data_IF_451355047453
#
_entry.id   IF_451355047453
#
_cell.length_a   1.000
_cell.length_b   1.000
_cell.length_c   1.000
_cell.angle_alpha   90.00
_cell.angle_beta   90.00
_cell.angle_gamma   90.00
#
_symmetry.space_group_name_H-M   'P 1'
#
loop_
_entity.id
_entity.type
_entity.pdbx_description
1 polymer ?
#
# COMPACT_ATOMS: atom_id res chain seq x y z
N UNK A 1 -6.40 -21.65 0.78
CA UNK A 1 -6.50 -20.52 0.53
C UNK A 1 -5.69 -19.61 2.05
N UNK A 2 -4.71 -18.89 1.76
CA UNK A 2 -4.10 -18.32 2.86
C UNK A 2 -5.62 -17.25 3.38
N UNK A 3 -5.86 -16.71 4.64
CA UNK A 3 -6.14 -15.14 4.66
C UNK A 3 -5.49 -14.25 5.51
N UNK A 4 -5.81 -13.12 5.80
CA UNK A 4 -5.34 -12.01 5.97
C UNK A 4 -6.20 -11.50 7.21
N UNK A 5 -6.21 -10.68 8.22
CA UNK A 5 -7.07 -9.77 8.97
C UNK A 5 -6.08 -8.78 9.90
N UNK A 6 -6.33 -7.22 9.85
CA UNK A 6 -5.49 -6.44 10.19
C UNK A 6 -6.45 -6.40 11.75
N UNK A 7 -5.55 -6.65 12.79
CA UNK A 7 -6.26 -6.73 14.39
C UNK A 7 -5.87 -5.83 15.11
N UNK A 8 -6.46 -5.21 16.50
CA UNK A 8 -6.10 -3.64 16.65
C UNK A 8 -5.57 -4.32 18.28
N UNK A 9 -5.89 -5.16 18.70
CA UNK A 9 -4.98 -5.59 19.90
C UNK A 9 -4.49 -7.00 19.55
N UNK A 10 -3.54 -7.46 20.55
CA UNK A 10 -2.60 -8.80 20.63
C UNK A 10 -3.43 -9.81 20.93
N UNK A 11 -3.04 -10.81 19.70
CA UNK A 11 -4.35 -12.06 20.47
C UNK A 11 -4.03 -12.74 21.96
N UNK A 12 -4.98 -13.30 22.32
CA UNK A 12 -5.06 -13.25 24.02
C UNK A 12 -4.20 -14.68 23.87
N UNK A 13 -4.31 -16.01 22.98
CA UNK A 13 -4.12 -16.94 22.89
C UNK A 13 -2.29 -17.15 22.30
N UNK A 14 -1.60 -17.82 22.78
CA UNK A 14 -0.14 -18.34 22.59
C UNK A 14 -0.35 -18.61 20.86
N UNK A 15 0.02 -17.76 19.61
CA UNK A 15 0.43 -17.77 18.41
C UNK A 15 1.78 -17.51 18.13
N UNK A 16 2.54 -18.41 17.02
CA UNK A 16 3.44 -17.78 16.30
C UNK A 16 3.70 -16.31 15.99
N UNK A 17 4.52 -15.39 16.22
CA UNK A 17 5.02 -14.29 16.21
C UNK A 17 6.42 -13.79 15.39
N UNK A 18 5.66 -13.10 14.35
CA UNK A 18 7.00 -12.43 12.76
C UNK A 18 6.97 -11.21 12.92
N UNK A 19 8.27 -10.29 13.92
CA UNK A 19 8.34 -8.96 13.30
C UNK A 19 9.04 -8.92 12.38
N UNK A 20 7.59 -7.61 11.64
CA UNK A 20 8.16 -7.02 10.24
C UNK A 20 9.17 -5.29 10.85
N UNK A 21 10.43 -5.20 11.07
CA UNK A 21 10.96 -3.71 11.51
C UNK A 21 9.93 -3.48 12.44
N UNK A 22 9.58 -4.12 13.19
CA UNK A 22 8.59 -3.92 14.44
C UNK A 22 9.31 -2.78 16.10
N UNK A 23 8.95 -1.69 15.40
CA UNK A 23 9.78 -0.70 16.33
C UNK A 23 8.52 0.57 16.77
N UNK A 24 8.38 0.55 18.56
CA UNK A 24 7.57 1.61 18.86
C UNK A 24 6.20 1.42 18.24
N UNK A 25 5.38 1.94 17.61
CA UNK A 25 3.90 1.82 17.28
C UNK A 25 3.50 0.67 16.43
N UNK A 26 2.90 -0.09 16.18
CA UNK A 26 2.85 -1.54 15.58
C UNK A 26 1.37 -1.81 15.11
N UNK A 27 1.23 -2.21 14.10
CA UNK A 27 0.24 -2.89 13.39
C UNK A 27 0.34 -4.26 13.93
N UNK A 28 -0.80 -5.35 13.65
CA UNK A 28 -0.86 -6.67 14.68
C UNK A 28 -1.92 -7.30 12.72
N UNK A 29 -1.35 -8.14 11.99
CA UNK A 29 -2.07 -8.89 11.16
C UNK A 29 -1.99 -10.11 11.36
N UNK A 30 -3.32 -11.02 11.82
CA UNK A 30 -3.34 -12.13 11.75
C UNK A 30 -3.14 -12.74 10.52
N UNK A 31 -2.37 -13.86 10.42
CA UNK A 31 -2.64 -15.09 9.46
C UNK A 31 -2.89 -15.98 9.43
N UNK A 32 -3.58 -16.76 8.53
CA UNK A 32 -3.82 -18.32 8.51
C UNK A 32 -3.34 -18.67 6.88
N UNK A 33 -2.37 -19.87 7.55
CA UNK A 33 -1.59 -20.95 6.01
C UNK A 33 -3.07 -21.37 5.51
N UNK A 34 -2.55 -22.37 4.33
CA UNK A 34 -3.16 -22.97 3.13
C UNK A 34 -3.44 -24.23 4.35
N UNK A 35 -2.38 -24.85 5.62
CA UNK A 35 -3.06 -25.75 6.56
C UNK A 35 -3.89 -25.05 7.81
N UNK A 36 -4.00 -24.10 7.94
CA UNK A 36 -5.28 -23.51 8.89
C UNK A 36 -4.03 -23.26 10.23
N UNK A 37 -3.18 -22.82 9.76
CA UNK A 37 -2.47 -22.58 11.19
C UNK A 37 -2.69 -21.13 11.28
N UNK A 38 -2.69 -20.57 12.04
CA UNK A 38 -2.22 -19.13 12.69
C UNK A 38 -1.25 -18.59 12.69
N UNK A 39 -0.84 -17.67 12.70
CA UNK A 39 0.33 -16.98 13.44
C UNK A 39 0.36 -15.27 13.35
N UNK A 40 0.78 -14.64 13.86
CA UNK A 40 0.80 -12.77 13.67
C UNK A 40 1.95 -12.21 13.20
N UNK A 41 1.65 -11.22 12.02
CA UNK A 41 2.85 -10.61 11.82
C UNK A 41 2.59 -9.15 12.26
N UNK A 42 3.87 -8.85 13.00
CA UNK A 42 3.65 -7.21 13.90
C UNK A 42 4.87 -6.60 12.56
N UNK A 43 3.95 -5.90 12.48
CA UNK A 43 4.50 -4.71 11.63
C UNK A 43 5.02 -3.13 12.05
N UNK A 44 6.32 -3.11 11.79
CA UNK A 44 6.36 -1.55 12.39
C UNK A 44 5.74 -0.27 11.88
N UNK A 45 5.55 0.70 12.48
CA UNK A 45 4.76 1.70 11.96
C UNK A 45 5.76 2.87 11.63
N UNK A 46 5.35 3.23 10.50
CA UNK A 46 6.32 4.46 9.86
C UNK A 46 5.73 5.58 11.23
N UNK A 47 5.93 7.22 10.63
CA UNK A 47 5.52 8.35 11.20
C UNK A 47 3.97 8.48 11.21
N UNK A 48 3.17 7.76 10.40
CA UNK A 48 1.70 7.89 10.16
C UNK A 48 0.90 7.41 11.40
N UNK A 49 -0.26 7.99 11.85
CA UNK A 49 -1.16 7.63 12.61
C UNK A 49 -2.47 7.06 11.51
N UNK A 50 -2.48 5.56 11.17
CA UNK A 50 -3.06 5.33 9.79
C UNK A 50 -3.48 3.52 10.12
N UNK A 51 -4.76 3.38 10.09
CA UNK A 51 -5.43 2.30 10.62
C UNK A 51 -5.04 1.27 10.42
N UNK A 52 -4.37 0.92 8.50
CA UNK A 52 -3.49 -0.02 8.13
C UNK A 52 -4.52 -0.20 6.64
N UNK A 53 -3.68 -0.73 5.74
CA UNK A 53 -4.97 -1.47 4.46
C UNK A 53 -4.10 -2.55 4.45
N UNK A 54 -4.88 -3.43 4.41
CA UNK A 54 -4.61 -5.13 3.94
C UNK A 54 -5.28 -5.22 2.72
N UNK A 55 -4.76 -5.83 1.45
CA UNK A 55 -5.33 -6.24 0.06
C UNK A 55 -4.51 -7.89 -0.08
N UNK A 56 -5.64 -8.62 -0.44
CA UNK A 56 -4.79 -10.30 -1.02
C UNK A 56 -4.21 -9.73 -2.49
N UNK A 57 -2.89 -10.10 -2.63
CA UNK A 57 -2.28 -10.31 -3.86
C UNK A 57 -2.11 -11.54 -4.86
N UNK A 58 -1.96 -12.96 -4.81
CA UNK A 58 -2.00 -14.11 -4.66
C UNK A 58 -2.66 -14.98 -3.68
N UNK A 59 -2.56 -15.97 -4.07
CA UNK A 59 -3.04 -16.95 -2.86
C UNK A 59 -2.52 -17.01 -1.74
N UNK A 60 -1.12 -16.87 -1.30
CA UNK A 60 -0.30 -16.50 -0.77
C UNK A 60 -0.02 -14.58 -0.14
N UNK A 61 -0.12 -14.59 -1.18
CA UNK A 61 0.66 -13.27 -0.89
C UNK A 61 -0.47 -12.14 -0.54
N UNK A 62 0.20 -11.22 0.59
CA UNK A 62 -0.63 -9.91 0.52
C UNK A 62 0.50 -8.65 0.86
N UNK A 63 -0.49 -7.37 0.09
CA UNK A 63 0.20 -6.06 0.43
C UNK A 63 -0.62 -5.66 2.05
N UNK A 64 0.49 -5.14 2.82
CA UNK A 64 0.13 -4.87 4.28
C UNK A 64 0.54 -3.39 3.73
N UNK A 65 -0.31 -2.22 3.85
CA UNK A 65 0.49 -0.82 4.03
C UNK A 65 -0.22 -0.39 5.66
N UNK A 66 1.07 -0.26 6.51
CA UNK A 66 0.71 0.63 7.47
C UNK A 66 1.76 1.87 8.26
N UNK A 67 0.88 3.09 8.45
CA UNK A 67 2.19 4.17 9.29
C UNK A 67 3.06 4.49 8.01
N UNK A 68 2.40 4.63 6.97
CA UNK A 68 3.49 5.17 5.93
C UNK A 68 4.21 4.11 4.89
N UNK A 69 4.10 3.04 5.46
CA UNK A 69 5.46 2.27 4.66
C UNK A 69 4.28 0.83 3.88
N UNK A 70 4.93 0.23 2.93
CA UNK A 70 4.24 -1.17 2.04
C UNK A 70 5.14 -2.32 2.69
N UNK A 71 4.42 -3.63 3.05
CA UNK A 71 5.16 -4.29 2.73
C UNK A 71 4.44 -5.86 1.86
N UNK A 72 5.10 -6.38 1.39
CA UNK A 72 4.87 -7.81 0.67
C UNK A 72 4.91 -9.32 1.18
N UNK A 73 3.98 -9.76 1.69
CA UNK A 73 4.07 -11.30 2.85
C UNK A 73 3.89 -12.16 2.34
N UNK A 74 4.35 -13.08 2.55
CA UNK A 74 3.77 -14.46 2.14
C UNK A 74 3.28 -14.74 2.99
N UNK A 75 1.92 -15.59 3.53
CA UNK A 75 1.31 -15.85 4.76
C UNK A 75 1.98 -17.47 4.99
N UNK A 76 2.01 -18.32 4.08
CA UNK A 76 2.63 -20.47 4.25
C UNK A 76 4.23 -20.21 4.69
N UNK A 77 4.75 -19.42 4.05
CA UNK A 77 6.58 -19.27 4.41
C UNK A 77 6.72 -18.24 5.61
N UNK A 78 5.56 -17.47 6.20
CA UNK A 78 5.82 -16.63 6.94
C UNK A 78 7.03 -15.66 6.42
N UNK A 79 7.06 -14.92 5.35
CA UNK A 79 8.65 -14.39 5.51
C UNK A 79 8.00 -13.06 4.56
N UNK A 80 9.15 -11.79 4.31
CA UNK A 80 8.63 -11.09 3.77
C UNK A 80 9.27 -11.01 2.86
N UNK A 81 8.71 -10.40 1.56
CA UNK A 81 8.71 -10.63 -0.01
C UNK A 81 9.73 -9.18 0.02
N UNK A 82 8.68 -7.72 0.61
CA UNK A 82 9.14 -6.65 -0.06
C UNK A 82 9.07 -5.64 1.14
N UNK A 83 9.96 -4.67 1.39
CA UNK A 83 9.32 -3.37 2.24
C UNK A 83 9.65 -1.90 1.19
N UNK A 84 9.12 -1.55 1.50
CA UNK A 84 9.46 0.09 0.81
C UNK A 84 10.40 1.34 1.34
N UNK A 85 11.12 1.45 1.06
CA UNK A 85 11.61 2.62 1.91
C UNK A 85 10.99 3.67 2.15
N UNK A 86 10.06 4.04 1.58
CA UNK A 86 9.14 4.94 1.71
C UNK A 86 8.71 5.01 2.97
N UNK A 87 8.38 5.81 3.67
CA UNK A 87 8.09 5.86 4.99
C UNK A 87 6.35 7.17 5.19
N UNK A 88 5.88 7.26 3.98
CA UNK A 88 4.74 8.65 3.73
C UNK A 88 3.75 8.00 2.93
N UNK A 89 3.86 6.54 3.21
CA UNK A 89 2.44 6.37 2.01
C UNK A 89 1.20 6.31 3.06
N UNK A 90 0.16 6.83 2.19
CA UNK A 90 -1.01 7.48 2.57
C UNK A 90 -1.84 5.88 2.01
N UNK A 91 -1.41 5.42 0.90
CA UNK A 91 -2.49 4.40 0.68
C UNK A 91 -2.18 3.42 -0.55
N UNK A 92 -2.60 2.52 -1.28
CA UNK A 92 -2.12 1.42 -1.83
C UNK A 92 -3.00 0.73 -3.14
N UNK A 93 -3.24 0.31 -3.88
CA UNK A 93 -3.93 -0.84 -4.86
C UNK A 93 -2.92 -1.59 -5.29
N UNK A 94 -3.40 -2.76 -6.20
CA UNK A 94 -2.88 -4.06 -6.71
C UNK A 94 -3.34 -4.28 -7.88
N UNK A 95 -3.09 -3.86 -8.97
CA UNK A 95 -2.80 -4.77 -9.87
C UNK A 95 -2.14 -6.17 -10.45
N UNK A 96 -3.66 -6.84 -10.38
CA UNK A 96 -3.19 -8.52 -10.66
C UNK A 96 -2.72 -9.21 -12.00
N UNK A 97 -2.76 -7.72 -13.04
CA UNK A 97 -2.47 -8.54 -14.35
C UNK A 97 -1.13 -8.18 -14.98
N UNK A 98 -0.32 -7.04 -14.37
CA UNK A 98 1.02 -6.68 -14.55
C UNK A 98 1.79 -7.40 -13.01
N UNK A 99 1.36 -7.56 -11.89
CA UNK A 99 1.68 -7.86 -10.46
C UNK A 99 2.32 -6.73 -9.63
N UNK A 100 1.56 -5.73 -10.15
CA UNK A 100 2.17 -3.67 -9.51
C UNK A 100 1.37 -3.62 -8.56
N UNK A 101 2.00 -3.11 -7.82
CA UNK A 101 1.49 -2.24 -6.61
C UNK A 101 1.54 -0.94 -7.13
N UNK A 102 0.36 -0.18 -7.04
CA UNK A 102 0.42 1.32 -7.22
C UNK A 102 0.33 1.89 -5.96
N UNK A 103 1.21 2.57 -5.01
CA UNK A 103 0.60 3.40 -3.98
C UNK A 103 0.68 4.98 -4.09
N UNK A 104 0.15 5.57 -2.72
CA UNK A 104 0.46 7.08 -2.93
C UNK A 104 1.58 7.70 -1.53
N UNK A 105 2.05 8.34 -1.71
CA UNK A 105 2.26 9.41 -0.46
C UNK A 105 1.34 10.71 -0.76
N UNK A 106 1.58 11.66 -0.14
CA UNK A 106 0.38 13.24 -0.30
C UNK A 106 0.53 13.47 -1.59
N UNK A 107 1.38 13.27 -2.18
CA UNK A 107 2.21 14.60 -3.39
C UNK A 107 2.53 13.60 -4.79
N UNK A 108 3.12 12.51 -4.83
CA UNK A 108 2.77 11.34 -5.54
C UNK A 108 2.55 9.87 -5.78
N UNK A 109 2.58 9.76 -6.28
CA UNK A 109 2.11 8.19 -7.38
C UNK A 109 3.26 7.55 -6.82
N UNK A 110 3.32 6.37 -6.81
CA UNK A 110 4.31 5.08 -6.76
C UNK A 110 3.92 3.45 -7.47
N UNK A 111 5.06 3.55 -8.24
CA UNK A 111 4.77 2.07 -8.49
C UNK A 111 5.59 0.71 -8.15
N UNK A 112 5.01 -0.16 -7.55
CA UNK A 112 6.25 -1.28 -6.75
C UNK A 112 6.09 -2.67 -7.99
N UNK A 113 7.13 -3.07 -8.18
CA UNK A 113 7.28 -4.79 -8.24
C UNK A 113 7.44 -5.29 -7.49
N UNK A 114 7.97 -6.99 -7.75
CA UNK A 114 8.36 -7.41 -6.83
C UNK A 114 9.85 -7.51 -6.16
N UNK A 115 10.74 -6.79 -7.01
CA UNK A 115 11.71 -6.36 -6.96
C UNK A 115 12.07 -4.82 -6.10
N UNK A 116 10.92 -3.95 -5.34
CA UNK A 116 10.72 -2.98 -5.29
C UNK A 116 10.39 -2.06 -5.85
N UNK A 117 10.71 -0.84 -5.49
CA UNK A 117 10.11 0.27 -6.30
C UNK A 117 11.11 0.02 -7.72
N UNK A 118 9.74 0.46 -8.56
CA UNK A 118 9.75 0.56 -10.19
C UNK A 118 9.48 2.07 -10.85
N UNK A 119 8.59 2.99 -10.13
CA UNK A 119 8.09 4.19 -11.16
C UNK A 119 8.15 5.05 -9.63
N UNK A 120 8.42 6.33 -10.00
CA UNK A 120 7.92 7.83 -9.21
C UNK A 120 7.09 8.73 -9.97
N UNK A 121 6.50 9.22 -9.68
CA UNK A 121 5.47 10.05 -10.70
C UNK A 121 6.43 11.54 -10.33
N UNK A 122 6.31 12.69 -11.39
CA UNK A 122 6.66 14.12 -10.20
C UNK A 122 4.89 14.04 -9.44
N UNK A 123 5.64 15.66 -8.80
CA UNK A 123 4.17 15.73 -7.77
C UNK A 123 2.92 15.75 -8.54
N UNK A 124 2.20 15.11 -8.10
CA UNK A 124 0.72 15.03 -8.82
C UNK A 124 -0.52 15.98 -8.12
N UNK A 125 -0.51 15.97 -6.34
CA UNK A 125 -0.95 16.92 -5.52
C UNK A 125 -0.60 17.18 -4.93
N UNK A 126 -1.28 18.20 -4.17
CA UNK A 126 -0.27 19.55 -3.10
C UNK A 126 -0.54 18.69 -1.58
N UNK A 127 -1.91 18.08 -1.14
CA UNK A 127 -1.65 17.38 0.20
C UNK A 127 -2.60 16.94 -0.15
N UNK A 128 -3.19 15.44 -0.73
CA UNK A 128 -3.22 14.31 -0.73
C UNK A 128 -3.95 13.68 -2.10
N UNK A 129 -3.68 12.28 -2.20
CA UNK A 129 -4.55 11.37 -3.01
C UNK A 129 -5.22 10.39 -2.72
N UNK A 130 -5.85 9.84 -3.11
CA UNK A 130 -7.23 9.12 -3.23
C UNK A 130 -7.52 8.03 -4.24
N UNK A 131 -7.31 6.60 -4.06
CA UNK A 131 -7.47 5.85 -5.28
C UNK A 131 -9.25 5.53 -5.28
N UNK A 132 -9.97 5.76 -6.50
CA UNK A 132 -11.11 5.18 -5.99
C UNK A 132 -11.28 4.15 -6.95
N UNK A 133 -10.94 3.68 -7.91
CA UNK A 133 -11.37 2.20 -8.78
C UNK A 133 -9.73 1.90 -9.65
N UNK A 134 -9.16 0.71 -10.21
CA UNK A 134 -8.47 0.37 -10.71
C UNK A 134 -9.32 -0.81 -11.94
N UNK A 135 -9.46 -0.52 -13.47
CA UNK A 135 -9.68 -1.72 -14.06
C UNK A 135 -8.09 -1.97 -14.94
N UNK A 136 -8.02 -2.64 -15.78
CA UNK A 136 -6.91 -3.54 -16.47
C UNK A 136 -6.08 -2.33 -17.10
N UNK A 137 -5.95 -1.66 -17.34
CA UNK A 137 -5.20 -0.40 -17.98
C UNK A 137 -4.96 0.07 -17.15
N UNK A 138 -5.55 1.26 -16.24
CA UNK A 138 -5.93 2.10 -15.49
C UNK A 138 -6.04 2.46 -14.10
N UNK A 139 -5.51 3.33 -13.34
CA UNK A 139 -5.77 3.48 -11.89
C UNK A 139 -6.35 4.76 -11.94
N UNK A 140 -7.61 5.01 -11.41
CA UNK A 140 -7.97 6.45 -10.95
C UNK A 140 -8.40 6.82 -9.45
N UNK A 141 -8.14 8.06 -9.65
CA UNK A 141 -8.33 8.66 -8.03
C UNK A 141 -8.81 9.96 -8.55
N UNK A 142 -8.71 10.98 -6.93
CA UNK A 142 -8.84 12.04 -6.69
C UNK A 142 -7.46 12.89 -6.35
N UNK A 143 -7.28 14.04 -6.50
CA UNK A 143 -5.87 14.56 -6.00
C UNK A 143 -6.19 15.98 -5.56
N UNK A 144 -5.82 16.41 -4.34
CA UNK A 144 -6.10 17.95 -3.91
C UNK A 144 -5.09 18.90 -4.57
N UNK A 145 -5.62 19.59 -5.00
CA UNK A 145 -5.24 20.94 -5.86
C UNK A 145 -5.53 22.46 -5.34
N UNK A 146 -5.92 22.16 -3.96
CA UNK A 146 -6.81 23.46 -3.23
C UNK A 146 -8.11 23.72 -3.34
N UNK A 147 -8.72 22.78 -4.64
CA UNK A 147 -9.95 23.52 -4.68
C UNK A 147 -11.27 22.54 -3.97
N UNK A 148 -12.33 22.82 -3.59
CA UNK A 148 -13.03 22.65 -2.70
C UNK A 148 -13.13 20.72 -3.24
N UNK A 149 -13.74 20.46 -4.55
CA UNK A 149 -14.05 19.15 -5.14
C UNK A 149 -12.68 18.26 -5.14
N UNK A 150 -11.15 18.81 -5.13
CA UNK A 150 -9.90 18.22 -6.47
C UNK A 150 -10.05 18.29 -7.68
N UNK A 151 -9.58 17.05 -7.84
CA UNK A 151 -9.12 16.88 -9.26
C UNK A 151 -8.59 15.80 -9.64
N UNK A 152 -8.99 15.12 -10.69
CA UNK A 152 -9.51 13.58 -11.10
C UNK A 152 -7.68 13.67 -11.85
N UNK A 153 -7.33 12.19 -11.63
CA UNK A 153 -6.05 11.85 -12.52
C UNK A 153 -6.59 10.71 -12.94
N UNK A 154 -5.61 10.25 -13.62
CA UNK A 154 -5.91 8.54 -14.62
C UNK A 154 -4.34 8.11 -14.65
N UNK A 155 -3.93 7.02 -14.27
CA UNK A 155 -2.79 6.47 -14.44
C UNK A 155 -2.19 5.58 -15.37
N UNK A 156 -2.25 5.47 -15.82
CA UNK A 156 -1.75 4.74 -17.46
C UNK A 156 -0.87 3.72 -17.29
N UNK A 157 -1.16 1.95 -16.79
CA UNK A 157 -0.31 1.82 -16.19
C UNK A 157 0.89 0.88 -17.50
N UNK A 158 0.53 0.78 -18.67
CA UNK A 158 1.28 0.47 -19.21
C UNK A 158 2.84 1.31 -19.54
N UNK A 159 2.76 2.58 -19.60
CA UNK A 159 3.49 4.12 -19.80
C UNK A 159 3.82 4.57 -18.77
N UNK A 160 3.27 4.22 -17.59
CA UNK A 160 3.03 4.68 -15.89
C UNK A 160 3.18 5.97 -16.57
N UNK A 161 2.09 6.39 -16.75
CA UNK A 161 1.90 7.72 -17.15
C UNK A 161 0.67 8.73 -16.71
N UNK A 162 0.67 9.96 -15.78
CA UNK A 162 -0.40 10.14 -15.41
C UNK A 162 -0.98 11.44 -16.37
N UNK A 163 -2.59 11.14 -16.65
CA UNK A 163 -3.11 12.42 -16.95
C UNK A 163 -3.99 12.99 -15.60
N UNK A 164 -4.09 13.90 -15.58
CA UNK A 164 -4.40 14.88 -14.57
C UNK A 164 -5.24 16.49 -14.81
N UNK A 165 -6.35 16.87 -14.27
CA UNK A 165 -7.00 17.86 -14.30
C UNK A 165 -6.15 18.99 -13.78
N UNK A 166 -5.10 19.02 -12.79
CA UNK A 166 -4.35 19.64 -12.07
C UNK A 166 -3.94 20.68 -12.68
N UNK A 167 -3.87 22.20 -12.88
CA UNK A 167 -3.18 23.44 -13.63
C UNK A 167 -1.79 23.08 -12.61
N UNK A 168 -0.49 22.66 -14.11
CA UNK A 168 0.16 21.82 -13.67
C UNK A 168 1.60 23.40 -13.17
N UNK A 169 1.14 24.59 -13.58
CA UNK A 169 1.72 25.84 -12.37
C UNK A 169 1.64 25.52 -10.87
N UNK A 170 0.57 25.18 -10.30
CA UNK A 170 0.60 25.00 -9.06
C UNK A 170 1.57 23.92 -8.20
N UNK A 171 1.58 22.77 -9.42
CA UNK A 171 2.51 21.91 -8.73
C UNK A 171 3.95 22.22 -8.91
N UNK A 172 4.58 23.35 -9.77
CA UNK A 172 5.60 23.67 -9.81
C UNK A 172 5.84 24.59 -8.71
N UNK A 173 5.51 25.21 -7.68
CA UNK A 173 5.49 26.12 -6.34
C UNK A 173 6.04 25.28 -5.39
#
# INVERSE_FOLDING_TARGET
MATAEIIRERPAWVIPEVAFDAYGNCLWVLFEDDEYRQWCGIFGAGNLHYEGKLQNLTTDEFMVVVAGRLYRVAANDRSLRMASEERMLTDAVYDRHRDLIIACDWTHLLCYDANGLKWKSKRVSLDGIAFDRIDEDCVYGTVNDLSDDGASFTLWLDALYVDSDVDPRILGM
#
